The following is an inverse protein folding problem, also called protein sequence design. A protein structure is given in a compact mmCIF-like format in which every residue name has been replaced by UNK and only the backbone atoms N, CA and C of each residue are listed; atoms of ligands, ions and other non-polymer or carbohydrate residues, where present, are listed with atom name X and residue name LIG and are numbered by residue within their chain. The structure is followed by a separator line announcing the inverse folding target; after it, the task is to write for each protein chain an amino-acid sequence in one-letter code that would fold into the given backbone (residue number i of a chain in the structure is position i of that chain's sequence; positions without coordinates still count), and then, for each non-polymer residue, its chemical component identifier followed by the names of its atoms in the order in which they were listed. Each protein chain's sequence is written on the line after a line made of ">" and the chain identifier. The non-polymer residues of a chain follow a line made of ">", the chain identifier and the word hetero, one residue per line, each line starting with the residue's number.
data_IF_517935377647
#
_entry.id   IF_517935377647
#
_cell.length_a   1.000
_cell.length_b   1.000
_cell.length_c   1.000
_cell.angle_alpha   90.00
_cell.angle_beta   90.00
_cell.angle_gamma   90.00
#
_symmetry.space_group_name_H-M   'P 1'
#
loop_
_entity.id
_entity.type
_entity.pdbx_description
1 polymer ?
#
# COMPACT_ATOMS: atom_id res chain seq x y z
N UNK A 1 5.01 -5.07 4.67
CA UNK A 1 5.51 -4.40 4.51
C UNK A 1 6.65 -3.73 4.68
N UNK A 2 7.84 -3.61 4.27
CA UNK A 2 9.19 -4.14 4.90
C UNK A 2 9.46 -2.28 5.44
N UNK A 3 10.37 -2.14 5.89
CA UNK A 3 10.93 -0.51 6.17
C UNK A 3 13.01 -0.77 6.85
N UNK A 4 13.39 -0.17 6.37
CA UNK A 4 14.78 0.37 6.27
C UNK A 4 15.30 0.94 7.23
N UNK A 5 16.10 0.42 8.01
CA UNK A 5 16.96 1.36 8.93
C UNK A 5 18.63 1.68 8.31
N UNK A 6 18.11 3.01 8.50
CA UNK A 6 19.87 3.40 7.46
C UNK A 6 20.69 3.25 7.96
N UNK A 7 21.19 2.96 9.45
CA UNK A 7 22.62 3.24 10.14
C UNK A 7 22.63 1.81 9.78
N UNK A 8 22.18 0.49 10.37
CA UNK A 8 22.37 -0.80 10.10
C UNK A 8 22.06 -1.39 8.74
N UNK A 9 21.43 -0.68 7.95
CA UNK A 9 20.96 -1.09 6.40
C UNK A 9 20.21 -2.25 6.87
N UNK A 10 19.39 -2.64 8.16
CA UNK A 10 18.52 -3.84 7.79
C UNK A 10 17.54 -3.59 7.54
N UNK A 11 16.45 -4.64 7.11
CA UNK A 11 15.06 -4.69 6.78
C UNK A 11 14.35 -4.81 8.17
N UNK A 12 13.47 -4.40 8.59
CA UNK A 12 12.59 -5.17 9.98
C UNK A 12 11.06 -4.77 9.13
N UNK A 13 9.89 -5.61 9.44
CA UNK A 13 8.37 -5.25 9.21
C UNK A 13 8.45 -3.60 9.61
N UNK A 14 7.47 -2.86 9.22
CA UNK A 14 6.96 -1.50 8.96
C UNK A 14 5.63 -1.74 9.94
N UNK A 15 5.75 -1.38 11.06
CA UNK A 15 4.73 -1.74 12.57
C UNK A 15 4.23 -3.03 12.85
N UNK A 16 5.02 -3.68 13.34
CA UNK A 16 4.89 -5.09 13.39
C UNK A 16 4.33 -6.32 12.42
N UNK A 17 4.34 -5.38 10.97
CA UNK A 17 3.24 -6.46 9.85
C UNK A 17 2.40 -5.43 9.38
N UNK A 18 2.47 -5.56 7.73
CA UNK A 18 1.22 -5.41 7.47
C UNK A 18 0.79 -5.98 6.01
N UNK A 19 -0.48 -6.41 6.23
CA UNK A 19 -1.19 -7.94 5.43
C UNK A 19 -1.74 -7.07 4.08
N UNK A 20 -2.17 -7.18 3.09
CA UNK A 20 -2.80 -7.07 2.03
C UNK A 20 -2.98 -7.44 0.55
N UNK A 21 -3.50 -6.91 -0.08
CA UNK A 21 -3.28 -7.13 -1.63
C UNK A 21 -3.07 -6.03 -2.32
N UNK A 22 -2.52 -6.31 -3.64
CA UNK A 22 -2.36 -6.10 -4.51
C UNK A 22 -3.37 -6.51 -6.20
N UNK A 23 -3.58 -5.86 -6.60
CA UNK A 23 -4.45 -6.32 -7.53
C UNK A 23 -4.20 -5.87 -9.29
N UNK A 24 -3.93 -6.48 -10.15
CA UNK A 24 -3.61 -5.45 -11.58
C UNK A 24 -4.75 -6.67 -12.42
N UNK A 25 -5.51 -5.93 -12.84
CA UNK A 25 -6.53 -6.58 -14.04
C UNK A 25 -6.20 -6.39 -15.26
N UNK A 26 -7.02 -7.26 -16.22
CA UNK A 26 -6.54 -7.02 -18.12
C UNK A 26 -6.33 -5.44 -18.50
N UNK A 27 -7.68 -4.44 -17.94
CA UNK A 27 -8.08 -3.80 -18.09
C UNK A 27 -7.14 -2.44 -18.01
N UNK A 28 -5.43 -2.33 -17.65
CA UNK A 28 -5.15 -1.76 -17.14
C UNK A 28 -5.78 -0.62 -16.00
N UNK A 29 -6.59 -1.48 -15.02
CA UNK A 29 -6.95 -0.99 -13.95
C UNK A 29 -5.94 -2.04 -12.23
N UNK A 30 -5.61 -0.86 -11.43
CA UNK A 30 -4.78 -1.42 -10.11
C UNK A 30 -5.92 -1.32 -8.95
N UNK A 31 -5.86 -1.91 -7.94
CA UNK A 31 -6.40 -1.81 -6.53
C UNK A 31 -4.95 -2.46 -5.74
N UNK A 32 -4.61 -1.26 -4.46
CA UNK A 32 -3.63 -1.97 -3.56
C UNK A 32 -4.62 -1.69 -1.99
N UNK A 33 -4.80 -2.68 -1.26
CA UNK A 33 -4.85 -2.73 -0.19
C UNK A 33 -3.94 -2.91 0.77
N UNK A 34 -3.56 -2.42 2.06
CA UNK A 34 -2.40 -2.83 2.61
C UNK A 34 -3.35 -2.57 4.56
N UNK A 35 -3.07 -3.43 5.14
CA UNK A 35 -3.43 -3.27 6.98
C UNK A 35 -2.73 -3.54 7.99
N UNK A 36 -2.35 -3.50 9.13
CA UNK A 36 -1.91 -3.86 10.00
C UNK A 36 -2.45 -5.37 10.02
N UNK A 37 -1.66 -6.12 10.57
CA UNK A 37 -2.17 -7.61 11.08
C UNK A 37 -3.12 -7.65 12.08
N UNK A 38 -4.25 -8.56 11.98
CA UNK A 38 -5.23 -8.40 12.74
C UNK A 38 -6.15 -7.36 12.85
N UNK A 39 -6.51 -6.49 11.68
CA UNK A 39 -6.97 -5.19 11.56
C UNK A 39 -8.57 -5.79 11.86
N UNK A 40 -8.92 -6.69 10.89
CA UNK A 40 -10.31 -7.45 11.26
C UNK A 40 -10.39 -7.76 12.66
N UNK A 41 -9.74 -8.10 13.85
CA UNK A 41 -10.46 -8.30 14.74
C UNK A 41 -10.20 -6.96 16.06
N UNK A 42 -11.06 -5.99 15.14
CA UNK A 42 -11.11 -4.66 16.45
C UNK A 42 -11.87 -4.17 17.64
N UNK A 43 -12.97 -5.77 17.48
CA UNK A 43 -14.28 -5.93 18.71
C UNK A 43 -14.56 -4.41 18.82
N UNK A 44 -15.02 -3.50 17.86
CA UNK A 44 -15.66 -1.85 18.13
C UNK A 44 -16.35 -2.04 16.83
N UNK A 45 -17.34 -0.59 16.72
CA UNK A 45 -18.56 -0.66 15.58
C UNK A 45 -17.71 0.49 15.30
N UNK A 46 -18.20 0.28 13.72
CA UNK A 46 -17.43 1.24 12.63
C UNK A 46 -18.88 2.00 12.02
N UNK A 47 -19.52 2.97 12.67
CA UNK A 47 -20.38 3.45 11.81
C UNK A 47 -20.06 4.36 10.67
N UNK A 48 -20.91 3.67 9.29
CA UNK A 48 -20.34 4.24 8.08
C UNK A 48 -21.73 5.37 7.82
N UNK A 49 -21.41 6.41 6.72
CA UNK A 49 -22.73 7.33 6.53
C UNK A 49 -23.16 8.32 7.34
N UNK A 50 -21.75 8.53 8.40
CA UNK A 50 -22.30 9.47 10.07
C UNK A 50 -21.39 10.66 9.88
N UNK A 51 -21.89 11.66 10.08
CA UNK A 51 -20.58 12.84 10.47
C UNK A 51 -20.13 12.60 11.64
N UNK A 52 -20.30 12.05 12.46
CA UNK A 52 -19.37 11.63 13.79
C UNK A 52 -19.11 10.10 13.83
N UNK A 53 -17.59 10.01 14.35
CA UNK A 53 -17.24 8.48 14.92
C UNK A 53 -16.33 8.97 15.89
N UNK A 54 -16.32 7.84 16.96
CA UNK A 54 -15.34 7.69 18.11
C UNK A 54 -13.81 8.38 17.61
N UNK A 55 -13.09 8.54 18.80
CA UNK A 55 -11.47 8.97 18.47
C UNK A 55 -10.75 7.60 18.22
N UNK A 56 -11.01 6.81 19.05
CA UNK A 56 -10.60 5.29 19.08
C UNK A 56 -10.84 4.64 18.11
N UNK A 57 -12.20 4.35 17.08
CA UNK A 57 -12.44 3.95 16.24
C UNK A 57 -11.40 5.20 14.71
N UNK A 58 -11.58 6.48 14.89
CA UNK A 58 -10.98 7.26 13.81
C UNK A 58 -9.59 6.56 13.66
N UNK A 59 -8.78 6.52 15.05
CA UNK A 59 -7.27 6.26 15.03
C UNK A 59 -7.48 4.52 14.36
N UNK A 60 -8.24 3.87 14.52
CA UNK A 60 -8.37 2.46 14.04
C UNK A 60 -8.08 2.01 12.80
N UNK A 61 -9.13 2.79 12.12
CA UNK A 61 -8.73 3.14 10.17
C UNK A 61 -7.59 3.60 9.88
N UNK A 62 -7.36 4.52 10.49
CA UNK A 62 -5.86 4.33 9.77
C UNK A 62 -4.28 3.48 9.82
N UNK A 63 -4.98 2.60 10.35
CA UNK A 63 -4.44 1.30 10.23
C UNK A 63 -5.02 0.22 9.49
N UNK A 64 -5.83 0.98 8.29
CA UNK A 64 -5.69 0.35 6.60
C UNK A 64 -5.70 1.66 5.54
N UNK A 65 -4.77 1.26 4.78
CA UNK A 65 -4.35 2.02 3.72
C UNK A 65 -4.85 1.04 2.42
N UNK A 66 -5.72 1.74 1.54
CA UNK A 66 -5.85 1.48 0.10
C UNK A 66 -5.97 2.48 -0.88
N UNK A 67 -6.05 1.88 -2.20
CA UNK A 67 -5.91 3.03 -3.28
C UNK A 67 -6.76 2.00 -4.04
N UNK A 68 -7.61 2.64 -5.35
CA UNK A 68 -7.88 1.93 -6.51
C UNK A 68 -7.21 3.03 -7.59
N UNK A 69 -7.17 2.73 -9.41
CA UNK A 69 -7.03 3.71 -10.62
C UNK A 69 -6.71 2.78 -11.45
N UNK A 70 -5.66 3.62 -11.89
CA UNK A 70 -5.47 3.10 -14.02
C UNK A 70 -3.71 2.63 -13.27
N UNK A 71 -3.27 2.06 -14.08
CA UNK A 71 -1.46 1.86 -14.42
C UNK A 71 -0.75 2.37 -15.08
N UNK A 72 0.70 2.03 -15.39
CA UNK A 72 0.99 1.91 -16.87
C UNK A 72 2.38 1.52 -16.00
N UNK A 73 3.06 0.92 -16.59
CA UNK A 73 4.52 0.20 -16.65
C UNK A 73 5.32 1.04 -17.89
N UNK A 74 6.57 1.39 -17.31
CA UNK A 74 7.90 1.34 -18.28
C UNK A 74 8.78 0.16 -17.92
N UNK A 75 8.49 -0.77 -18.76
CA UNK A 75 9.58 -1.94 -18.71
C UNK A 75 11.17 -1.32 -18.42
N UNK A 76 11.53 -0.47 -19.58
CA UNK A 76 13.22 -0.23 -19.86
C UNK A 76 13.55 0.55 -18.42
N UNK A 77 12.85 0.66 -17.65
CA UNK A 77 12.67 1.75 -16.44
C UNK A 77 12.49 0.98 -15.35
N UNK A 78 11.93 0.00 -15.45
CA UNK A 78 11.43 -1.15 -14.48
C UNK A 78 10.54 -0.14 -13.46
N UNK A 79 9.72 0.63 -13.90
CA UNK A 79 8.92 1.75 -13.34
C UNK A 79 7.28 1.08 -13.15
N UNK A 80 6.48 1.05 -12.66
CA UNK A 80 5.32 1.12 -12.24
C UNK A 80 4.44 2.61 -11.90
N UNK A 81 3.59 3.52 -12.52
CA UNK A 81 2.66 4.01 -12.41
C UNK A 81 1.71 3.82 -11.95
N UNK A 82 1.10 4.35 -11.56
CA UNK A 82 -0.44 4.01 -10.66
C UNK A 82 -0.90 5.78 -9.73
N UNK A 83 -1.59 5.89 -11.21
CA UNK A 83 -3.05 7.44 -11.46
C UNK A 83 -4.01 6.92 -10.17
N UNK A 84 -4.16 7.51 -9.24
CA UNK A 84 -5.29 7.02 -8.23
C UNK A 84 -6.29 7.85 -8.41
N UNK A 85 -7.57 7.10 -8.27
CA UNK A 85 -8.86 7.45 -9.24
C UNK A 85 -9.62 7.44 -7.84
N UNK A 86 -9.26 6.64 -6.73
CA UNK A 86 -10.11 6.79 -5.12
C UNK A 86 -8.51 6.30 -4.59
N UNK A 87 -8.79 6.75 -3.01
CA UNK A 87 -7.74 6.51 -1.97
C UNK A 87 -8.36 6.65 -0.60
N UNK A 88 -8.53 5.91 0.45
CA UNK A 88 -8.30 6.01 1.73
C UNK A 88 -7.74 7.70 2.54
N UNK A 89 -6.93 8.04 2.09
CA UNK A 89 -6.83 9.46 2.45
C UNK A 89 -7.11 10.91 1.01
N UNK A 90 -7.76 11.48 1.69
CA UNK A 90 -8.60 12.52 0.23
C UNK A 90 -7.41 13.37 0.02
N UNK A 91 -6.16 13.57 0.79
CA UNK A 91 -4.71 14.30 0.33
C UNK A 91 -4.26 13.70 -0.66
N UNK A 92 -4.57 12.50 -0.79
CA UNK A 92 -3.57 11.41 -2.25
C UNK A 92 -4.27 11.44 -3.40
N UNK A 93 -5.29 11.57 -2.96
CA UNK A 93 -6.64 11.86 -4.61
C UNK A 93 -5.96 12.20 -5.84
N UNK A 94 -6.08 11.70 -7.18
CA UNK A 94 -5.78 12.28 -8.25
C UNK A 94 -4.29 12.08 -8.36
N UNK A 95 -3.32 11.77 -7.51
CA UNK A 95 -1.78 12.21 -7.34
C UNK A 95 -1.45 10.54 -7.93
N UNK A 96 0.01 10.52 -8.45
CA UNK A 96 0.42 9.61 -8.80
C UNK A 96 1.39 9.01 -7.84
N UNK A 97 1.37 7.49 -8.02
CA UNK A 97 2.03 6.86 -6.97
C UNK A 97 3.49 6.00 -7.88
N UNK A 98 4.90 6.15 -7.77
CA UNK A 98 5.51 5.47 -9.18
C UNK A 98 6.48 4.47 -8.02
N UNK A 99 6.32 3.00 -8.85
CA UNK A 99 7.18 2.49 -7.80
C UNK A 99 8.62 1.55 -8.78
N UNK A 100 9.72 1.22 -8.24
CA UNK A 100 10.60 0.92 -8.94
C UNK A 100 9.99 -0.74 -8.53
N UNK A 101 10.42 -1.80 -9.53
CA UNK A 101 9.53 -2.86 -9.37
C UNK A 101 10.84 -4.03 -10.21
N UNK A 102 10.84 -5.17 -9.51
CA UNK A 102 11.38 -6.39 -10.27
C UNK A 102 10.86 -7.68 -9.47
N UNK A 103 11.08 -9.07 -10.06
CA UNK A 103 10.44 -9.66 -9.78
C UNK A 103 11.43 -10.80 -9.47
N UNK A 104 11.25 -11.88 -8.03
CA UNK A 104 12.22 -12.41 -7.38
C UNK A 104 11.60 -13.85 -7.61
N UNK A 105 11.66 -14.74 -8.26
CA UNK A 105 10.53 -16.29 -8.39
C UNK A 105 9.39 -15.43 -8.23
N UNK A 106 8.68 -16.21 -7.79
CA UNK A 106 6.91 -15.68 -7.39
C UNK A 106 6.69 -14.15 -6.45
N UNK A 107 7.70 -13.25 -5.66
CA UNK A 107 7.78 -12.67 -5.03
C UNK A 107 7.58 -11.36 -5.68
N UNK A 108 6.53 -10.50 -6.68
CA UNK A 108 6.85 -9.24 -6.69
C UNK A 108 7.50 -7.87 -5.93
N UNK A 109 8.36 -7.47 -5.79
CA UNK A 109 9.25 -6.71 -5.09
C UNK A 109 8.77 -5.08 -5.71
N UNK A 110 8.21 -4.10 -4.59
CA UNK A 110 8.15 -3.24 -5.46
C UNK A 110 8.85 -1.74 -4.22
N UNK A 111 9.63 -0.53 -4.73
CA UNK A 111 9.86 0.43 -3.77
C UNK A 111 9.43 1.99 -4.69
N UNK A 112 9.20 3.15 -3.38
CA UNK A 112 8.79 4.12 -3.50
C UNK A 112 10.36 4.55 -4.46
N UNK A 113 9.86 5.49 -5.76
CA UNK A 113 10.67 6.11 -6.52
C UNK A 113 11.09 7.64 -5.70
N UNK A 114 10.00 8.01 -5.18
CA UNK A 114 10.40 9.34 -4.38
C UNK A 114 10.81 9.18 -3.16
N UNK A 115 11.97 9.86 -2.79
CA UNK A 115 13.16 9.90 -1.48
C UNK A 115 12.27 9.71 -0.50
N UNK A 116 11.10 10.74 0.19
CA UNK A 116 10.15 10.45 0.95
C UNK A 116 10.28 9.29 1.76
N UNK A 117 9.80 8.55 0.89
CA UNK A 117 9.53 6.77 1.50
C UNK A 117 10.46 5.92 0.65
N UNK A 118 11.66 6.37 0.24
CA UNK A 118 12.73 5.18 -0.23
C UNK A 118 13.21 4.33 0.37
N UNK A 119 12.89 4.21 1.92
CA UNK A 119 13.04 3.37 2.80
C UNK A 119 11.92 2.05 3.27
N UNK A 120 11.12 2.18 2.33
CA UNK A 120 9.66 1.16 2.51
C UNK A 120 9.76 0.45 0.98
N UNK A 121 9.66 -0.81 1.78
CA UNK A 121 9.32 -1.85 0.32
C UNK A 121 8.50 -2.86 0.52
N UNK A 122 7.53 -2.75 -0.52
CA UNK A 122 6.60 -4.22 -0.57
C UNK A 122 7.14 -5.02 -1.04
N UNK A 123 6.54 -6.73 -0.62
CA UNK A 123 6.79 -7.55 -1.62
C UNK A 123 5.38 -8.23 -1.28
N UNK A 124 4.99 -8.77 -2.65
CA UNK A 124 3.74 -9.64 -2.96
C UNK A 124 4.26 -10.92 -3.23
N UNK A 125 3.21 -11.74 -2.81
CA UNK A 125 3.58 -13.27 -3.22
C UNK A 125 2.85 -13.23 -4.42
N UNK A 126 2.89 -13.92 -5.34
CA UNK A 126 1.99 -14.64 -6.35
C UNK A 126 0.59 -15.31 -5.61
N UNK A 127 -0.42 -15.37 -6.17
CA UNK A 127 -1.55 -15.84 -5.33
C UNK A 127 -1.87 -17.02 -6.43
N UNK A 128 -2.31 -18.16 -6.06
CA UNK A 128 -2.62 -19.10 -6.62
C UNK A 128 -3.11 -19.08 -7.07
#
# INVERSE_FOLDING_TARGET
>A
MKVRDTVSNTWSDFKGGMDGYLLYDGNGHVALHLYEKGYEKAGMKFPNFNDSIPLEALKYITKSYYYMGNYKVSENDSIVSHYKLSHSNPSEFGLTAERRFYFSGDTLVMQPVERKNSRLKLKWLKAD
#
